data_IF_881095597957
#
_entry.id   IF_881095597957
#
_cell.length_a   1.000
_cell.length_b   1.000
_cell.length_c   1.000
_cell.angle_alpha   90.00
_cell.angle_beta   90.00
_cell.angle_gamma   90.00
#
_symmetry.space_group_name_H-M   'P 1'
#
loop_
_entity.id
_entity.type
_entity.pdbx_description
1 polymer ?
#
# COMPACT_ATOMS: atom_id res chain seq x y z
N UNK A 1 -32.58 -6.49 32.76
CA UNK A 1 -32.47 -7.50 31.89
C UNK A 1 -33.47 -7.56 30.35
N UNK A 2 -33.27 -7.86 29.32
CA UNK A 2 -34.00 -8.22 28.38
C UNK A 2 -35.14 -9.50 28.38
N UNK A 3 -36.17 -9.21 27.69
CA UNK A 3 -37.42 -10.46 27.74
C UNK A 3 -38.47 -10.20 26.71
N UNK A 4 -38.70 -11.32 26.57
CA UNK A 4 -39.90 -11.95 25.15
C UNK A 4 -41.10 -11.31 26.07
N UNK A 5 -41.80 -10.30 25.53
CA UNK A 5 -43.39 -10.11 25.75
C UNK A 5 -44.11 -10.53 24.50
N UNK A 6 -45.17 -11.44 24.73
CA UNK A 6 -46.52 -11.92 23.52
C UNK A 6 -47.62 -10.79 24.26
N UNK A 7 -48.19 -9.80 23.19
CA UNK A 7 -49.37 -9.54 23.95
C UNK A 7 -50.57 -9.64 22.34
N UNK A 8 -51.44 -10.00 23.07
CA UNK A 8 -52.62 -10.28 21.63
C UNK A 8 -53.36 -8.87 22.01
N UNK A 9 -53.78 -8.76 20.41
CA UNK A 9 -54.90 -7.83 19.98
C UNK A 9 -55.69 -8.25 19.53
N UNK A 10 -57.36 -8.66 19.46
CA UNK A 10 -58.09 -9.35 18.41
C UNK A 10 -57.72 -11.07 18.40
N UNK A 11 -57.47 -11.34 16.97
CA UNK A 11 -56.88 -12.68 17.00
C UNK A 11 -55.54 -12.65 16.69
N UNK A 12 -54.64 -11.76 16.61
CA UNK A 12 -53.46 -11.83 15.72
C UNK A 12 -52.49 -11.84 17.72
N UNK A 13 -51.07 -12.42 17.41
CA UNK A 13 -50.17 -12.20 18.75
C UNK A 13 -49.05 -11.16 17.70
N UNK A 14 -48.57 -10.27 19.19
CA UNK A 14 -47.55 -9.42 18.85
C UNK A 14 -46.43 -9.65 19.19
N UNK A 15 -45.16 -9.65 19.56
CA UNK A 15 -43.88 -9.67 20.42
C UNK A 15 -43.66 -8.44 20.70
N UNK A 16 -43.03 -8.26 21.45
CA UNK A 16 -41.79 -7.25 22.10
C UNK A 16 -40.84 -7.69 22.61
N UNK A 17 -39.74 -7.17 22.38
CA UNK A 17 -38.47 -7.16 23.08
C UNK A 17 -38.38 -5.81 24.37
N UNK A 18 -38.37 -6.66 25.49
CA UNK A 18 -39.03 -5.78 27.07
C UNK A 18 -37.40 -5.64 27.73
N UNK A 19 -37.53 -4.23 28.26
CA UNK A 19 -36.18 -3.99 29.32
C UNK A 19 -37.08 -3.81 30.56
N UNK A 20 -36.34 -4.75 31.66
CA UNK A 20 -36.86 -4.39 33.07
C UNK A 20 -36.28 -3.15 34.35
N UNK A 21 -36.46 -2.42 34.62
CA UNK A 21 -35.84 -1.96 35.44
C UNK A 21 -36.43 -1.44 37.25
N UNK A 22 -35.57 -1.11 38.10
CA UNK A 22 -36.28 -0.70 39.21
C UNK A 22 -36.20 0.66 39.17
N UNK A 23 -37.68 1.56 39.19
CA UNK A 23 -37.44 2.99 39.48
C UNK A 23 -38.53 2.89 40.20
N UNK A 24 -37.86 3.92 41.58
CA UNK A 24 -38.40 4.06 42.72
C UNK A 24 -38.36 2.77 43.36
N UNK A 25 -38.27 1.88 43.37
CA UNK A 25 -37.95 0.38 44.03
C UNK A 25 -38.93 -0.50 43.35
N UNK A 26 -39.35 -0.10 42.25
CA UNK A 26 -40.37 -1.16 41.98
C UNK A 26 -40.26 -1.29 40.60
N UNK A 27 -40.54 -2.72 40.03
CA UNK A 27 -40.02 -3.12 38.68
C UNK A 27 -40.66 -2.56 37.74
N UNK A 28 -40.37 -1.58 36.17
CA UNK A 28 -40.83 -1.05 35.61
C UNK A 28 -40.38 -1.48 34.27
N UNK A 29 -41.13 -1.56 33.16
CA UNK A 29 -40.74 -1.75 31.77
C UNK A 29 -39.98 0.10 31.53
N UNK A 30 -38.68 0.32 30.85
CA UNK A 30 -38.00 1.54 30.94
C UNK A 30 -37.35 1.21 29.19
N UNK A 31 -37.63 0.13 28.54
CA UNK A 31 -37.92 0.07 27.20
C UNK A 31 -38.83 -0.85 26.74
N UNK A 32 -39.16 -0.53 25.23
CA UNK A 32 -40.01 -1.73 24.51
C UNK A 32 -40.01 -1.26 23.00
N UNK A 33 -39.08 -2.95 22.67
CA UNK A 33 -39.01 -2.64 21.18
C UNK A 33 -40.62 -2.89 20.42
N UNK A 34 -41.21 -3.28 19.64
CA UNK A 34 -41.99 -3.97 18.43
C UNK A 34 -41.20 -4.80 17.74
N UNK A 35 -41.17 -6.12 17.93
CA UNK A 35 -40.87 -6.86 16.93
C UNK A 35 -41.86 -7.85 15.87
N UNK A 36 -42.82 -7.67 15.42
CA UNK A 36 -43.74 -7.65 14.36
C UNK A 36 -44.82 -8.53 15.07
N UNK A 37 -45.55 -9.03 14.41
CA UNK A 37 -46.51 -10.08 14.37
C UNK A 37 -45.75 -11.07 14.61
N UNK A 38 -46.54 -12.67 14.94
CA UNK A 38 -45.91 -14.21 14.84
C UNK A 38 -45.79 -14.41 13.85
N UNK A 39 -46.58 -14.19 12.69
CA UNK A 39 -45.71 -15.13 11.22
C UNK A 39 -44.28 -14.28 10.94
N UNK A 40 -44.62 -12.66 10.86
CA UNK A 40 -43.65 -11.96 10.69
C UNK A 40 -42.31 -12.49 11.23
N UNK A 41 -42.26 -12.33 12.42
CA UNK A 41 -40.94 -13.36 13.45
C UNK A 41 -41.01 -14.35 12.80
N UNK A 42 -41.78 -15.39 12.75
CA UNK A 42 -41.66 -16.74 12.24
C UNK A 42 -40.97 -16.83 10.29
N UNK A 43 -41.47 -15.85 9.95
CA UNK A 43 -40.94 -15.69 8.45
C UNK A 43 -39.52 -15.30 8.44
N UNK A 44 -39.06 -14.43 9.58
CA UNK A 44 -37.92 -13.64 9.92
C UNK A 44 -37.25 -14.68 10.04
N UNK A 45 -36.85 -15.64 10.68
CA UNK A 45 -35.99 -16.70 11.09
C UNK A 45 -36.18 -17.52 10.46
N UNK A 46 -36.99 -18.64 9.24
CA UNK A 46 -36.88 -18.87 8.18
C UNK A 46 -36.48 -18.18 7.46
N UNK A 47 -36.70 -17.17 7.00
CA UNK A 47 -36.08 -15.87 6.31
C UNK A 47 -34.35 -15.83 6.55
N UNK A 48 -34.07 -16.01 7.65
CA UNK A 48 -32.40 -16.01 8.25
C UNK A 48 -31.98 -16.86 7.79
N UNK A 49 -31.55 -17.62 7.07
CA UNK A 49 -30.85 -18.75 6.12
C UNK A 49 -29.61 -17.40 6.04
N UNK A 50 -28.94 -16.45 6.84
CA UNK A 50 -27.93 -16.03 6.60
C UNK A 50 -26.70 -17.42 6.66
N UNK A 51 -25.99 -17.49 5.72
CA UNK A 51 -25.00 -18.55 5.79
C UNK A 51 -24.23 -18.16 6.99
N UNK A 52 -23.93 -19.24 8.18
CA UNK A 52 -23.16 -18.89 8.74
C UNK A 52 -21.83 -19.29 8.27
N UNK A 53 -20.95 -18.14 9.15
CA UNK A 53 -19.71 -17.97 8.38
C UNK A 53 -18.70 -18.84 8.96
N UNK A 54 -18.85 -19.68 7.52
CA UNK A 54 -17.72 -21.09 7.54
C UNK A 54 -16.35 -20.82 8.49
N UNK A 55 -15.85 -19.71 8.01
CA UNK A 55 -14.49 -18.94 8.91
C UNK A 55 -14.37 -17.37 8.68
N UNK A 56 -13.36 -16.80 9.59
CA UNK A 56 -13.37 -15.42 9.74
C UNK A 56 -11.46 -15.30 9.33
N UNK A 57 -11.09 -15.16 8.42
CA UNK A 57 -9.56 -14.48 8.42
C UNK A 57 -9.01 -12.87 8.61
N UNK A 58 -8.68 -12.83 9.43
CA UNK A 58 -7.72 -11.58 9.76
C UNK A 58 -6.46 -11.18 8.99
N UNK A 59 -6.70 -10.01 8.09
CA UNK A 59 -5.47 -9.11 7.36
C UNK A 59 -5.55 -8.36 7.78
N UNK A 60 -4.03 -7.28 7.69
CA UNK A 60 -3.57 -6.59 7.88
C UNK A 60 -3.60 -5.64 6.62
N UNK A 61 -4.66 -4.99 6.69
CA UNK A 61 -5.27 -4.04 5.90
C UNK A 61 -4.22 -2.24 5.98
N UNK A 62 -4.03 -1.89 7.08
CA UNK A 62 -3.58 -0.92 6.98
C UNK A 62 -2.30 -0.48 6.38
N UNK A 63 -0.95 -0.25 7.08
CA UNK A 63 -0.18 -0.04 6.14
C UNK A 63 0.62 -0.59 5.07
N UNK A 64 0.32 -2.05 4.56
CA UNK A 64 0.49 -2.63 3.43
C UNK A 64 -0.47 -2.32 2.44
N UNK A 65 -1.99 -1.74 2.78
CA UNK A 65 -2.97 -1.44 2.17
C UNK A 65 -2.42 -0.12 1.82
N UNK A 66 -1.73 0.77 2.48
CA UNK A 66 -1.65 2.27 2.32
C UNK A 66 -0.31 2.35 1.19
N UNK A 67 0.86 1.62 1.71
CA UNK A 67 2.05 1.53 0.79
C UNK A 67 1.67 1.53 -0.64
N UNK A 68 0.58 0.28 -0.75
CA UNK A 68 0.28 0.16 -2.23
C UNK A 68 -0.44 1.07 -2.66
N UNK A 69 -1.10 1.45 -2.20
CA UNK A 69 -2.12 2.60 -2.67
C UNK A 69 -0.84 4.10 -2.86
N UNK A 70 -0.19 3.64 -1.99
CA UNK A 70 1.21 4.82 -2.41
C UNK A 70 1.68 4.74 -3.51
N UNK A 71 2.41 3.41 -3.77
CA UNK A 71 2.94 2.74 -5.18
C UNK A 71 2.28 3.07 -6.42
N UNK A 72 0.74 3.24 -6.07
CA UNK A 72 -0.04 3.70 -7.17
C UNK A 72 0.19 4.76 -7.70
N UNK A 73 -0.61 6.04 -6.61
CA UNK A 73 -0.82 6.91 -6.96
C UNK A 73 0.50 8.00 -7.12
N UNK A 74 1.46 7.47 -6.78
CA UNK A 74 3.01 8.00 -6.95
C UNK A 74 3.49 7.78 -8.36
N UNK A 75 2.96 6.97 -8.86
CA UNK A 75 3.57 6.29 -10.39
C UNK A 75 4.40 4.96 -10.23
N UNK A 76 5.24 5.21 -9.50
CA UNK A 76 6.18 3.85 -9.04
C UNK A 76 5.46 2.55 -9.56
N UNK A 77 4.25 1.81 -9.16
CA UNK A 77 3.90 0.73 -9.76
C UNK A 77 3.85 0.66 -11.52
N UNK A 78 3.19 1.81 -11.72
CA UNK A 78 3.19 1.57 -13.17
C UNK A 78 4.46 1.76 -13.85
N UNK A 79 5.42 2.79 -13.52
CA UNK A 79 6.53 2.62 -14.25
C UNK A 79 7.52 1.33 -13.99
N UNK A 80 7.34 0.61 -13.03
CA UNK A 80 8.19 -0.71 -12.40
C UNK A 80 7.51 -1.70 -13.37
N UNK A 81 6.22 -1.53 -13.43
CA UNK A 81 6.20 -2.74 -14.64
C UNK A 81 5.86 -3.05 -15.87
N UNK A 82 6.34 -0.73 -16.39
CA UNK A 82 7.05 -0.78 -17.71
C UNK A 82 8.18 -1.15 -17.61
N UNK A 83 9.25 -0.72 -16.60
CA UNK A 83 10.75 -1.10 -16.79
C UNK A 83 10.96 -3.34 -16.81
N UNK A 84 9.85 -3.60 -16.37
CA UNK A 84 9.97 -5.34 -15.96
C UNK A 84 8.54 -5.97 -16.23
N UNK A 85 7.96 -6.02 -17.18
CA UNK A 85 6.71 -6.52 -17.33
C UNK A 85 6.97 -7.90 -16.71
N UNK A 86 5.26 -8.29 -16.19
CA UNK A 86 5.04 -9.53 -15.61
C UNK A 86 4.92 -10.59 -16.50
N UNK A 87 5.31 -11.62 -16.30
CA UNK A 87 5.62 -12.72 -17.28
C UNK A 87 4.13 -13.23 -17.88
N UNK A 88 3.82 -14.45 -18.31
CA UNK A 88 2.57 -14.79 -18.85
C UNK A 88 1.84 -15.49 -17.91
N UNK A 89 2.35 -15.78 -16.90
CA UNK A 89 1.88 -16.37 -15.22
C UNK A 89 2.89 -15.68 -14.30
N UNK A 90 1.78 -15.65 -13.72
CA UNK A 90 2.45 -15.33 -11.96
C UNK A 90 2.85 -13.95 -11.86
N UNK A 91 3.43 -13.56 -11.02
CA UNK A 91 4.38 -12.40 -10.26
C UNK A 91 5.35 -11.83 -10.97
N UNK A 92 5.61 -10.78 -11.63
CA UNK A 92 6.65 -10.30 -12.26
C UNK A 92 7.53 -9.62 -11.22
N UNK A 93 8.70 -9.16 -12.10
CA UNK A 93 10.25 -8.80 -10.96
C UNK A 93 9.36 -7.25 -10.73
N UNK A 94 8.55 -6.87 -10.90
CA UNK A 94 8.04 -5.26 -10.02
C UNK A 94 7.25 -5.91 -9.10
N UNK A 95 6.61 -7.00 -8.86
CA UNK A 95 5.73 -7.28 -7.79
C UNK A 95 6.94 -7.81 -6.50
N UNK A 96 7.85 -8.67 -7.02
CA UNK A 96 9.22 -8.42 -5.75
C UNK A 96 9.34 -7.70 -5.38
N UNK A 97 9.84 -6.75 -6.28
CA UNK A 97 10.39 -5.23 -5.63
C UNK A 97 9.88 -4.69 -4.52
N UNK A 98 8.61 -4.43 -5.07
CA UNK A 98 7.59 -3.54 -4.26
C UNK A 98 7.38 -4.73 -3.19
N UNK A 99 7.10 -5.67 -3.11
CA UNK A 99 6.89 -6.98 -1.61
C UNK A 99 7.80 -6.93 -0.94
N UNK A 100 8.96 -6.79 -1.42
CA UNK A 100 10.30 -6.55 -0.58
C UNK A 100 10.56 -5.19 0.07
N UNK A 101 10.08 -4.23 -0.82
CA UNK A 101 9.97 -2.72 0.08
C UNK A 101 8.95 -2.63 1.11
N UNK A 102 7.58 -2.93 0.76
CA UNK A 102 6.63 -2.81 1.65
C UNK A 102 7.06 -4.08 2.87
N UNK A 103 7.51 -4.68 2.71
CA UNK A 103 7.77 -5.77 3.75
C UNK A 103 9.03 -5.55 4.31
N UNK A 104 10.07 -4.62 4.87
CA UNK A 104 11.18 -4.16 4.87
C UNK A 104 10.69 -2.82 5.66
N UNK A 105 9.24 -2.22 5.27
CA UNK A 105 8.60 -1.05 5.99
C UNK A 105 7.99 -1.34 6.98
N UNK A 106 7.13 -2.40 6.54
CA UNK A 106 6.21 -2.66 7.85
C UNK A 106 6.59 -3.62 8.89
N UNK A 107 7.41 -4.94 8.53
CA UNK A 107 7.52 -6.01 9.14
C UNK A 107 8.98 -6.50 9.00
N UNK A 108 10.22 -5.63 9.21
CA UNK A 108 11.10 -5.88 8.60
C UNK A 108 12.01 -7.55 9.75
N UNK A 109 12.13 -8.76 8.30
CA UNK A 109 12.10 -10.02 8.76
C UNK A 109 13.41 -10.34 7.31
N UNK A 110 13.56 -11.85 7.58
CA UNK A 110 13.90 -12.48 6.89
C UNK A 110 13.41 -12.76 5.20
N UNK A 111 13.73 -12.97 4.51
CA UNK A 111 13.11 -13.15 3.13
C UNK A 111 12.68 -14.50 3.06
N UNK A 112 12.17 -15.19 3.99
CA UNK A 112 11.42 -16.66 4.44
C UNK A 112 10.49 -15.76 4.82
N UNK A 113 9.99 -15.48 5.02
CA UNK A 113 8.84 -14.74 6.27
C UNK A 113 7.77 -14.57 5.02
N UNK A 114 8.19 -13.48 4.20
CA UNK A 114 7.61 -12.70 3.21
C UNK A 114 6.32 -13.40 3.00
N UNK A 115 6.57 -14.45 2.19
CA UNK A 115 5.45 -15.03 1.96
C UNK A 115 3.81 -15.44 2.87
N UNK A 116 4.47 -15.98 3.75
CA UNK A 116 3.69 -15.80 5.35
C UNK A 116 2.74 -14.92 5.22
N UNK A 117 3.93 -13.86 5.86
CA UNK A 117 3.69 -12.40 5.71
C UNK A 117 2.46 -11.54 5.02
N UNK A 118 2.87 -11.82 3.85
CA UNK A 118 1.94 -11.17 2.19
C UNK A 118 0.68 -12.14 2.27
N UNK A 119 0.50 -13.64 2.72
CA UNK A 119 -0.88 -13.87 2.63
C UNK A 119 -2.07 -13.44 3.76
N UNK A 120 -1.36 -12.91 4.84
CA UNK A 120 -1.95 -12.13 6.37
C UNK A 120 -2.00 -10.65 5.96
N UNK A 121 -1.71 -10.05 4.61
CA UNK A 121 -2.01 -8.79 4.10
C UNK A 121 -3.74 -8.69 3.10
N UNK A 122 -3.56 -7.18 3.01
CA UNK A 122 -4.54 -6.65 1.80
C UNK A 122 -4.03 -7.38 0.35
N UNK A 123 -2.52 -7.31 0.42
CA UNK A 123 -1.85 -7.70 -0.89
C UNK A 123 -2.17 -8.87 -1.38
N UNK A 124 -2.31 -9.92 -0.86
CA UNK A 124 -2.66 -11.01 -1.18
C UNK A 124 -4.46 -11.21 -1.81
N UNK A 125 -5.10 -10.35 -1.28
CA UNK A 125 -6.58 -9.67 -2.32
C UNK A 125 -6.48 -8.89 -3.24
N UNK A 126 -5.18 -8.01 -3.44
CA UNK A 126 -5.70 -7.13 -4.56
C UNK A 126 -4.99 -7.53 -5.86
N UNK A 127 -3.62 -8.47 -5.40
CA UNK A 127 -2.70 -8.95 -6.29
C UNK A 127 -3.18 -10.83 -6.81
N UNK A 128 -4.20 -10.91 -5.98
CA UNK A 128 -4.56 -12.02 -6.51
C UNK A 128 -3.31 -13.94 -6.70
N UNK A 129 -2.10 -13.58 -6.45
CA UNK A 129 -1.20 -14.73 -6.50
C UNK A 129 -1.35 -15.31 -4.72
N UNK A 130 -1.35 -16.87 -5.63
CA UNK A 130 -0.44 -17.74 -4.18
C UNK A 130 0.49 -17.38 -3.37
N UNK A 131 0.31 -17.28 -2.15
CA UNK A 131 1.70 -16.94 -1.02
C UNK A 131 3.02 -17.79 -1.70
N UNK A 132 2.61 -18.72 -1.62
CA UNK A 132 3.98 -19.75 -2.06
C UNK A 132 4.33 -19.56 -3.06
N UNK A 133 4.11 -18.40 -4.52
CA UNK A 133 4.72 -17.80 -5.54
C UNK A 133 5.98 -17.42 -4.79
N UNK A 134 6.09 -16.66 -3.81
CA UNK A 134 6.99 -15.52 -3.17
C UNK A 134 8.39 -16.46 -2.24
N UNK A 135 8.59 -17.34 -3.00
CA UNK A 135 9.85 -18.33 -2.33
C UNK A 135 10.93 -17.45 -2.43
N UNK A 136 11.73 -16.93 -1.27
CA UNK A 136 13.35 -16.66 -0.96
C UNK A 136 14.38 -16.85 -2.53
N UNK A 137 13.71 -18.53 -3.58
CA UNK A 137 14.68 -18.47 -4.40
C UNK A 137 13.85 -17.72 -5.47
N UNK A 138 12.40 -17.68 -5.85
CA UNK A 138 12.02 -17.01 -6.64
C UNK A 138 12.10 -15.43 -6.49
N UNK A 139 12.32 -15.06 -5.21
CA UNK A 139 12.63 -13.41 -5.20
C UNK A 139 14.34 -13.14 -5.70
N UNK A 140 14.94 -14.15 -5.52
CA UNK A 140 16.59 -14.14 -6.28
C UNK A 140 16.28 -14.25 -7.71
N UNK A 141 15.73 -15.36 -8.09
CA UNK A 141 15.47 -15.38 -9.69
C UNK A 141 15.16 -14.28 -9.93
N UNK A 142 13.92 -13.19 -9.44
CA UNK A 142 13.18 -11.94 -10.17
C UNK A 142 14.27 -10.80 -9.97
N UNK A 143 15.15 -10.98 -9.07
CA UNK A 143 16.51 -9.84 -8.93
C UNK A 143 17.11 -9.84 -10.26
N UNK A 144 18.05 -11.30 -10.31
CA UNK A 144 18.90 -11.36 -11.42
C UNK A 144 18.43 -10.98 -12.77
N UNK A 145 17.06 -10.77 -12.82
CA UNK A 145 16.25 -10.74 -14.19
C UNK A 145 16.31 -8.92 -14.34
N UNK A 146 16.76 -8.11 -13.32
CA UNK A 146 16.72 -6.87 -12.74
C UNK A 146 18.50 -6.57 -13.21
N UNK A 147 19.15 -7.35 -12.35
CA UNK A 147 20.56 -7.15 -12.69
C UNK A 147 21.52 -8.41 -12.64
N UNK A 148 21.39 -8.93 -14.11
CA UNK A 148 21.75 -10.16 -14.22
C UNK A 148 23.63 -10.23 -14.10
N UNK A 149 24.16 -10.90 -13.43
CA UNK A 149 25.50 -11.03 -13.58
C UNK A 149 26.97 -10.34 -14.20
N UNK A 150 26.44 -10.24 -15.61
CA UNK A 150 26.99 -9.75 -16.81
C UNK A 150 27.37 -7.87 -16.72
N UNK A 151 25.97 -7.59 -15.93
CA UNK A 151 25.80 -6.54 -15.40
C UNK A 151 27.11 -5.10 -14.68
N UNK A 152 27.83 -6.16 -14.13
CA UNK A 152 29.11 -5.44 -13.79
C UNK A 152 30.24 -5.05 -14.11
N UNK A 153 29.91 -4.84 -15.46
CA UNK A 153 30.48 -4.58 -16.83
C UNK A 153 30.07 -3.84 -17.57
N UNK A 154 29.10 -3.27 -16.94
CA UNK A 154 28.16 -2.18 -18.30
C UNK A 154 28.28 -1.00 -17.50
N UNK A 155 28.82 0.41 -18.35
CA UNK A 155 28.76 1.90 -17.82
C UNK A 155 28.03 1.98 -16.70
N UNK A 156 27.96 2.48 -15.93
CA UNK A 156 26.92 3.36 -14.72
C UNK A 156 25.96 3.80 -15.61
N UNK A 157 25.81 4.43 -16.43
CA UNK A 157 24.34 5.02 -17.47
C UNK A 157 23.78 4.11 -17.79
N UNK A 158 23.99 2.68 -18.45
CA UNK A 158 22.91 1.53 -18.43
C UNK A 158 22.96 0.70 -17.87
N UNK A 159 23.42 1.01 -16.36
CA UNK A 159 22.66 -0.12 -15.12
C UNK A 159 21.06 0.44 -14.87
N UNK A 160 20.43 -0.86 -15.52
CA UNK A 160 19.12 -1.10 -15.18
C UNK A 160 18.25 0.00 -14.40
N UNK A 161 18.85 -0.37 -12.61
CA UNK A 161 18.61 0.37 -11.59
C UNK A 161 18.64 1.54 -11.70
N UNK A 162 19.66 2.21 -11.83
CA UNK A 162 20.26 3.80 -12.41
C UNK A 162 19.58 4.40 -13.27
N UNK A 163 18.78 3.39 -14.40
CA UNK A 163 18.17 4.37 -15.03
C UNK A 163 16.31 3.96 -14.22
N UNK A 164 16.27 3.08 -13.40
CA UNK A 164 15.07 3.09 -12.99
C UNK A 164 15.09 4.37 -12.18
N UNK A 165 15.48 4.29 -11.31
CA UNK A 165 16.01 5.48 -10.22
C UNK A 165 15.76 6.50 -10.90
N UNK A 166 16.32 7.05 -12.07
CA UNK A 166 16.30 8.55 -12.74
C UNK A 166 14.64 8.51 -13.02
N UNK A 167 14.51 7.41 -13.75
CA UNK A 167 12.86 7.35 -14.42
C UNK A 167 12.10 7.88 -13.37
N UNK A 168 11.92 7.35 -12.20
CA UNK A 168 11.13 7.46 -10.95
C UNK A 168 11.39 9.10 -10.43
N UNK A 169 12.58 9.64 -10.29
CA UNK A 169 12.88 10.95 -9.69
C UNK A 169 12.52 11.81 -10.75
N UNK A 170 12.29 11.82 -12.30
CA UNK A 170 11.91 12.26 -13.63
C UNK A 170 10.40 12.53 -12.89
N UNK A 171 9.45 11.40 -13.03
CA UNK A 171 7.88 11.35 -12.71
C UNK A 171 8.09 11.92 -11.59
N UNK A 172 8.04 11.53 -10.36
CA UNK A 172 7.77 12.64 -9.11
C UNK A 172 8.16 13.63 -8.93
N UNK A 173 9.14 14.42 -9.66
CA UNK A 173 9.14 16.20 -10.20
C UNK A 173 8.43 16.24 -10.70
N UNK A 174 7.86 15.61 -12.09
CA UNK A 174 6.56 16.39 -12.73
C UNK A 174 5.42 16.07 -12.13
N UNK A 175 5.23 15.13 -10.68
CA UNK A 175 3.97 15.19 -10.01
C UNK A 175 4.10 16.11 -8.52
N UNK A 176 5.64 16.91 -8.74
CA UNK A 176 5.33 18.11 -7.38
C UNK A 176 5.92 16.89 -6.25
N UNK A 177 6.17 15.60 -6.38
CA UNK A 177 6.07 15.25 -5.03
C UNK A 177 7.46 15.16 -4.52
N UNK A 178 8.51 15.37 -5.04
CA UNK A 178 9.63 16.39 -4.69
C UNK A 178 9.70 17.44 -4.01
N UNK A 179 9.86 17.28 -2.78
CA UNK A 179 10.46 18.24 -2.24
C UNK A 179 11.61 18.39 -1.83
N UNK A 180 12.82 19.88 -1.94
CA UNK A 180 14.72 19.79 -1.79
C UNK A 180 15.02 18.80 -0.84
N UNK A 181 14.14 18.49 0.42
CA UNK A 181 14.70 18.06 1.38
C UNK A 181 15.54 16.17 1.27
N UNK A 182 14.60 15.42 0.23
CA UNK A 182 14.61 14.34 -0.25
C UNK A 182 15.99 14.06 -1.16
N UNK A 183 16.52 14.61 -1.52
CA UNK A 183 18.20 14.57 -2.41
C UNK A 183 19.58 14.05 -0.86
N UNK A 184 19.40 14.50 -0.08
CA UNK A 184 19.60 14.71 1.09
C UNK A 184 20.55 13.61 1.81
N UNK A 185 19.30 11.79 1.37
CA UNK A 185 19.78 10.86 2.15
C UNK A 185 20.37 9.69 1.35
N UNK A 186 20.41 9.95 0.18
CA UNK A 186 21.00 9.15 -0.92
C UNK A 186 22.19 8.48 -1.40
N UNK A 187 23.10 9.56 -1.28
CA UNK A 187 24.58 10.01 -1.16
C UNK A 187 25.57 9.21 -0.40
N UNK A 188 25.90 7.66 -0.25
CA UNK A 188 27.15 7.99 0.52
C UNK A 188 28.09 8.83 0.50
N UNK A 189 28.58 9.48 1.50
CA UNK A 189 29.77 10.21 1.33
C UNK A 189 31.20 9.16 0.46
N UNK A 190 30.91 9.57 -0.42
CA UNK A 190 32.16 9.31 -1.46
C UNK A 190 33.41 10.33 -0.86
N UNK A 191 34.33 9.42 -0.12
CA UNK A 191 35.44 9.78 0.15
C UNK A 191 36.18 9.84 -0.83
N UNK A 192 36.03 11.63 -1.13
CA UNK A 192 36.93 12.28 -2.20
C UNK A 192 38.25 12.47 -1.37
N UNK A 193 39.45 11.46 -1.67
CA UNK A 193 40.80 12.11 -0.84
C UNK A 193 41.14 13.62 -1.28
N UNK A 194 40.92 14.25 0.49
CA UNK A 194 41.15 15.73 0.20
C UNK A 194 42.29 15.83 -0.61
N UNK A 195 42.77 15.72 -2.07
CA UNK A 195 43.91 16.53 -2.80
C UNK A 195 43.23 17.95 -2.72
N UNK A 196 43.96 18.87 -2.24
CA UNK A 196 44.03 20.41 -2.81
C UNK A 196 43.96 20.87 -3.75
N UNK A 197 42.52 20.98 -4.58
CA UNK A 197 42.66 21.77 -5.80
C UNK A 197 41.76 23.03 -5.79
N UNK A 198 42.25 24.04 -5.10
CA UNK A 198 42.11 25.25 -5.13
C UNK A 198 41.19 25.69 -6.39
N UNK A 199 40.07 26.05 -7.06
CA UNK A 199 39.26 26.30 -8.16
C UNK A 199 38.57 28.17 -8.06
N UNK A 200 39.57 28.68 -8.91
CA UNK A 200 39.42 29.65 -8.50
C UNK A 200 38.18 30.55 -9.45
N UNK A 201 36.90 31.19 -8.57
CA UNK A 201 36.15 31.95 -8.64
C UNK A 201 35.56 32.56 -10.10
N UNK A 202 36.80 32.50 -11.03
CA UNK A 202 36.63 33.19 -12.66
C UNK A 202 36.46 33.51 -13.31
N UNK A 203 36.02 31.84 -14.07
CA UNK A 203 35.96 31.45 -15.28
C UNK A 203 34.36 30.79 -15.38
N UNK A 204 33.59 31.30 -14.70
CA UNK A 204 32.08 30.93 -14.84
C UNK A 204 30.74 32.19 -15.45
N UNK A 205 31.66 33.56 -15.50
CA UNK A 205 30.70 34.81 -15.57
C UNK A 205 31.73 35.65 -16.97
N UNK A 206 31.55 35.28 -18.59
CA UNK A 206 32.34 36.08 -18.70
C UNK A 206 31.94 35.74 -20.14
N UNK A 207 30.78 35.94 -21.22
CA UNK A 207 30.75 36.56 -22.47
C UNK A 207 29.03 36.46 -23.01
N UNK A 208 28.35 37.76 -22.45
CA UNK A 208 27.44 38.25 -23.36
C UNK A 208 28.04 39.34 -24.22
N UNK A 209 27.41 39.29 -25.59
CA UNK A 209 28.29 39.70 -26.50
C UNK A 209 27.43 41.56 -26.01
N UNK A 210 28.47 42.67 -26.23
CA UNK A 210 27.82 44.21 -26.04
C UNK A 210 28.07 44.20 -27.68
N UNK A 211 26.48 45.03 -27.86
CA UNK A 211 26.12 45.99 -28.99
C UNK A 211 27.73 47.61 -29.17
N UNK A 212 28.13 47.36 -30.61
CA UNK A 212 28.90 48.83 -30.95
C UNK A 212 28.14 50.10 -30.27
N UNK A 213 28.60 50.95 -30.14
CA UNK A 213 28.64 52.32 -29.80
C UNK A 213 29.04 53.42 -31.00
N UNK A 214 27.59 54.11 -31.38
CA UNK A 214 27.80 55.27 -32.15
C UNK A 214 28.95 56.49 -31.98
N UNK A 215 29.03 56.49 -32.94
CA UNK A 215 30.35 57.60 -32.75
C UNK A 215 29.78 59.55 -33.15
N UNK A 216 30.01 59.77 -31.98
CA UNK A 216 29.62 61.53 -32.31
C UNK A 216 30.85 62.34 -32.48
N UNK A 217 30.98 62.77 -33.72
CA UNK A 217 31.85 64.39 -34.01
C UNK A 217 31.61 64.58 -35.25
#
# INVERSE_FOLDING_TARGET
MASLVKKKKGHRLYYYLVESARVDGKPRIVQQAYLGTAEKLAQLLQQNTAPVPLSATLRDFGLPGALWLAAKQSGVWPLLESLWPSPRSGPGPAHYLLLAAIHRIGDPGPKTEVSNWYEQTILASEWGFPAERFTSQAFWDAFEQILPEQSETVAPAEDPLDRAQLRLLGLWKEKQLVVYRLLAADYPPRVIPTGRLKLHKKELLGNLPTEPAVNSR
#
